data_IF_959253474502
#
_entry.id   IF_959253474502
#
_cell.length_a   1.000
_cell.length_b   1.000
_cell.length_c   1.000
_cell.angle_alpha   90.00
_cell.angle_beta   90.00
_cell.angle_gamma   90.00
#
_symmetry.space_group_name_H-M   'P 1'
#
loop_
_entity.id
_entity.type
_entity.pdbx_description
1 polymer ?
#
# COMPACT_ATOMS: atom_id res chain seq x y z
N UNK A 1 -8.23 19.95 -20.52
CA UNK A 1 -7.11 19.95 -20.06
C UNK A 1 -6.57 18.68 -19.59
N UNK A 2 -6.12 17.66 -20.21
CA UNK A 2 -5.79 16.19 -19.29
C UNK A 2 -4.52 16.27 -18.24
N UNK A 3 -4.52 15.95 -17.36
CA UNK A 3 -3.47 16.31 -16.69
C UNK A 3 -2.77 15.02 -16.61
N UNK A 4 -1.66 14.75 -17.21
CA UNK A 4 -0.65 13.45 -17.61
C UNK A 4 -0.30 13.25 -16.22
N UNK A 5 -0.20 12.10 -16.07
CA UNK A 5 0.21 11.05 -14.84
C UNK A 5 1.75 11.46 -14.66
N UNK A 6 2.01 12.32 -13.83
CA UNK A 6 3.22 12.46 -13.08
C UNK A 6 4.25 11.23 -13.43
N UNK A 7 5.01 10.94 -13.84
CA UNK A 7 5.82 9.81 -13.56
C UNK A 7 6.10 9.33 -11.83
N UNK A 8 6.46 10.81 -11.31
CA UNK A 8 7.08 10.53 -9.82
C UNK A 8 5.65 10.32 -8.81
N UNK A 9 4.21 10.37 -9.40
CA UNK A 9 3.43 10.60 -8.21
C UNK A 9 3.00 9.15 -7.52
N UNK A 10 2.68 8.71 -6.61
CA UNK A 10 1.99 7.69 -6.22
C UNK A 10 1.08 7.03 -7.29
N UNK A 11 1.11 5.74 -7.59
CA UNK A 11 -0.25 5.44 -8.65
C UNK A 11 -0.66 3.86 -7.72
N UNK A 12 -0.49 3.71 -6.81
CA UNK A 12 -0.59 2.28 -5.96
C UNK A 12 -0.60 2.66 -4.53
N UNK A 13 -1.51 1.90 -4.07
CA UNK A 13 -1.51 1.80 -2.62
C UNK A 13 -1.57 0.70 -1.79
N UNK A 14 -0.93 0.02 -1.36
CA UNK A 14 -0.77 -1.22 -0.64
C UNK A 14 -1.17 -0.97 0.58
N UNK A 15 -2.92 -1.15 0.92
CA UNK A 15 -3.25 -1.99 1.80
C UNK A 15 -2.91 -2.62 2.97
N UNK A 16 -2.72 -2.89 3.94
CA UNK A 16 -2.98 -3.87 4.84
C UNK A 16 -3.29 -4.32 6.29
N UNK A 17 -4.33 -4.62 6.70
CA UNK A 17 -4.68 -5.01 7.81
C UNK A 17 -4.00 -5.44 8.75
N UNK A 18 -3.86 -4.71 9.91
CA UNK A 18 -3.20 -4.96 11.19
C UNK A 18 -4.01 -5.29 12.13
N UNK A 19 -5.10 -5.62 12.36
CA UNK A 19 -6.34 -6.22 13.17
C UNK A 19 -5.31 -7.36 14.05
N UNK A 20 -4.35 -8.32 13.41
CA UNK A 20 -3.86 -9.71 13.94
C UNK A 20 -2.65 -8.94 15.23
N UNK A 21 -2.14 -7.44 14.77
CA UNK A 21 -1.06 -6.96 15.69
C UNK A 21 -1.96 -5.69 17.02
N UNK A 22 -2.45 -5.35 16.52
CA UNK A 22 -3.11 -4.23 17.18
C UNK A 22 -4.86 -4.49 18.03
N UNK A 23 -5.13 -5.51 17.78
CA UNK A 23 -6.37 -5.98 18.09
C UNK A 23 -7.81 -5.43 17.42
N UNK A 24 -7.87 -4.62 16.98
CA UNK A 24 -8.36 -3.83 16.10
C UNK A 24 -8.67 -3.99 14.56
N UNK A 25 -9.98 -4.47 14.26
CA UNK A 25 -10.59 -4.37 13.22
C UNK A 25 -10.73 -3.70 12.08
N UNK A 26 -10.46 -2.83 12.73
CA UNK A 26 -10.76 -1.56 11.63
C UNK A 26 -9.71 -0.70 11.16
N UNK A 27 -8.37 -1.22 11.57
CA UNK A 27 -6.60 -0.50 11.56
C UNK A 27 -6.30 -1.11 10.33
N UNK A 28 -5.95 -0.43 9.87
CA UNK A 28 -5.15 -0.99 8.42
C UNK A 28 -4.11 0.24 7.97
N UNK A 29 -2.88 -0.53 7.32
CA UNK A 29 -1.83 0.34 6.85
C UNK A 29 -2.13 0.75 5.31
N UNK A 30 -1.36 1.90 5.05
CA UNK A 30 -1.65 2.58 3.88
C UNK A 30 -0.68 2.74 3.41
N UNK A 31 0.39 2.38 2.25
CA UNK A 31 1.59 2.48 2.06
C UNK A 31 1.79 3.04 0.62
N UNK A 32 2.12 4.02 -0.02
CA UNK A 32 2.22 4.46 -1.44
C UNK A 32 3.07 4.20 -2.27
N UNK A 33 3.32 3.96 -3.68
CA UNK A 33 4.42 4.07 -4.91
C UNK A 33 3.88 4.10 -6.01
N UNK A 34 4.99 4.73 -6.67
CA UNK A 34 5.00 4.61 -7.90
C UNK A 34 4.61 3.54 -8.79
N UNK A 35 4.73 2.32 -7.96
CA UNK A 35 4.51 0.87 -8.20
C UNK A 35 3.77 0.04 -7.53
N UNK A 36 3.59 -0.87 -7.57
CA UNK A 36 2.50 -1.66 -7.04
C UNK A 36 4.00 -2.36 -5.83
N UNK A 37 5.08 -2.79 -6.72
CA UNK A 37 6.23 -3.19 -6.11
C UNK A 37 6.97 -2.50 -5.07
N UNK A 38 7.18 -1.03 -5.04
CA UNK A 38 7.32 -0.13 -4.44
C UNK A 38 6.48 0.35 -2.88
N UNK A 39 5.23 0.43 -3.47
CA UNK A 39 4.23 0.69 -2.35
C UNK A 39 4.12 -0.65 -1.23
N UNK A 40 4.41 -1.82 -1.68
CA UNK A 40 4.81 -3.36 -0.83
C UNK A 40 5.90 -2.88 -0.22
N UNK A 41 6.92 -3.03 -0.87
CA UNK A 41 8.38 -2.21 -0.03
C UNK A 41 8.42 -1.46 1.40
N UNK A 42 7.38 -0.61 0.83
CA UNK A 42 7.29 0.38 2.10
C UNK A 42 6.19 0.09 2.85
N UNK A 43 5.25 -0.86 2.99
CA UNK A 43 4.33 -1.97 3.32
C UNK A 43 5.09 -2.45 4.51
N UNK A 44 5.94 -3.11 4.16
CA UNK A 44 6.93 -3.79 5.04
C UNK A 44 8.08 -3.22 6.07
N UNK A 45 8.66 -2.14 5.26
CA UNK A 45 9.67 -1.82 5.62
C UNK A 45 8.37 -1.25 7.16
N UNK A 46 7.46 -0.38 6.89
CA UNK A 46 6.79 -0.10 7.89
C UNK A 46 6.16 -0.71 8.71
N UNK A 47 5.99 -2.16 8.39
CA UNK A 47 5.53 -3.57 9.60
C UNK A 47 6.93 -3.59 10.53
N UNK A 48 8.29 -3.76 9.91
CA UNK A 48 9.68 -4.11 10.77
C UNK A 48 9.43 -2.89 11.13
N UNK A 49 9.51 -1.64 11.04
CA UNK A 49 10.19 -0.70 11.98
C UNK A 49 9.66 0.18 12.88
N UNK A 50 8.03 0.33 12.65
CA UNK A 50 7.36 0.90 13.62
C UNK A 50 6.32 -0.19 14.21
N UNK A 51 6.16 -1.62 13.90
CA UNK A 51 5.30 -2.51 14.56
C UNK A 51 6.55 -3.38 15.06
N UNK A 52 7.47 -3.17 14.83
CA UNK A 52 8.81 -4.16 15.08
C UNK A 52 8.43 -5.61 14.28
N UNK A 53 7.54 -5.92 13.79
CA UNK A 53 7.09 -7.04 13.39
C UNK A 53 8.12 -8.15 12.62
N UNK A 54 8.27 -9.29 13.45
CA UNK A 54 9.09 -10.26 12.85
C UNK A 54 9.16 -10.83 10.76
N UNK A 55 9.85 -11.33 10.84
CA UNK A 55 10.21 -11.55 9.00
C UNK A 55 9.20 -12.51 8.57
N UNK A 56 8.47 -13.50 9.46
CA UNK A 56 7.28 -14.40 9.34
C UNK A 56 5.67 -13.88 9.51
N UNK A 57 6.09 -12.97 10.77
CA UNK A 57 4.97 -11.79 11.01
C UNK A 57 4.24 -11.03 9.37
N UNK A 58 5.58 -10.21 8.89
CA UNK A 58 5.34 -9.44 7.65
C UNK A 58 5.38 -10.11 6.79
N UNK A 59 5.54 -11.64 6.51
CA UNK A 59 5.48 -11.97 5.19
C UNK A 59 3.50 -12.62 5.56
N UNK A 60 3.00 -13.02 7.05
CA UNK A 60 1.40 -13.50 6.74
C UNK A 60 0.84 -12.34 6.64
N UNK A 61 1.04 -10.78 7.03
CA UNK A 61 0.67 -9.65 6.48
C UNK A 61 0.46 -9.11 5.41
N UNK A 62 1.41 -8.87 4.40
CA UNK A 62 1.60 -9.08 3.43
C UNK A 62 0.66 -9.66 2.34
N UNK A 63 0.24 -11.08 3.11
CA UNK A 63 -0.48 -12.36 2.00
C UNK A 63 -1.71 -11.43 2.14
N UNK A 64 -1.55 -11.16 3.07
CA UNK A 64 -3.70 -10.26 3.32
C UNK A 64 -3.36 -9.00 2.62
N UNK A 65 -2.40 -8.27 2.40
CA UNK A 65 -2.60 -7.19 2.22
C UNK A 65 -3.14 -6.90 0.69
N UNK A 66 -3.58 -5.35 0.37
CA UNK A 66 -4.66 -5.23 -0.90
C UNK A 66 -4.09 -4.22 -1.76
N UNK A 67 -3.34 -4.84 -2.82
CA UNK A 67 -2.56 -3.79 -3.54
C UNK A 67 -3.77 -3.05 -4.71
N UNK A 68 -4.27 -1.70 -4.38
CA UNK A 68 -5.30 -1.23 -5.31
C UNK A 68 -4.22 -0.20 -6.00
N UNK A 69 -4.70 0.42 -7.28
CA UNK A 69 -4.32 1.22 -8.11
C UNK A 69 -4.96 2.49 -7.37
N UNK A 70 -4.33 3.66 -7.26
CA UNK A 70 -4.80 5.25 -7.20
C UNK A 70 -6.04 5.38 -8.54
N UNK A 71 -7.69 5.35 -8.12
CA UNK A 71 -8.18 5.68 -9.49
C UNK A 71 -7.93 7.02 -9.72
N UNK A 72 -7.51 7.44 -10.89
CA UNK A 72 -7.49 9.19 -11.11
C UNK A 72 -8.20 9.98 -11.19
N UNK A 73 -9.06 10.59 -10.23
CA UNK A 73 -10.19 11.31 -9.41
C UNK A 73 -11.07 11.58 -11.02
N UNK A 74 -9.59 12.32 -11.95
CA UNK A 74 -9.79 13.63 -13.08
C UNK A 74 -8.79 13.05 -14.03
N UNK A 75 -8.47 11.62 -14.79
CA UNK A 75 -7.69 11.40 -15.60
C UNK A 75 -8.50 11.10 -16.66
N UNK A 76 -8.67 11.29 -18.24
CA UNK A 76 -9.61 10.28 -18.70
C UNK A 76 -9.16 8.75 -19.18
N UNK A 77 -10.00 8.07 -18.77
CA UNK A 77 -9.53 6.43 -18.97
C UNK A 77 -8.78 6.31 -20.56
N UNK A 78 -7.69 6.49 -20.75
CA UNK A 78 -7.39 6.01 -21.79
C UNK A 78 -7.64 4.31 -22.87
N UNK A 79 -8.83 4.38 -23.49
CA UNK A 79 -9.25 3.35 -23.90
C UNK A 79 -8.04 3.12 -25.34
#
# INVERSE_FOLDING_TARGET
>A
MVQQIRHNEPQYICIIPIDRITGNPDEEIMTFGVSASEAKNQGEQLLASTYSCHQSQVLELMQQARIEPIAQWCAPAEH
#
